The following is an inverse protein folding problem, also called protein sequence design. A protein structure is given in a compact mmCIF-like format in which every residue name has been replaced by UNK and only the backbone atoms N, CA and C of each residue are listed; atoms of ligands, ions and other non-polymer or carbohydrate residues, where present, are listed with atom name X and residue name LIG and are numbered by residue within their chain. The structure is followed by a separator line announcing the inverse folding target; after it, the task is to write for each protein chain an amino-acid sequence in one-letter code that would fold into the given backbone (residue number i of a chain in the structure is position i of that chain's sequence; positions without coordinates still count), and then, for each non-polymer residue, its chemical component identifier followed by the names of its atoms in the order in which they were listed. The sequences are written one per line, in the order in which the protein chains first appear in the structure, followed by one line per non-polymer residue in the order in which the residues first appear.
data_IF_896550669833
#
_entry.id   IF_896550669833
#
_cell.length_a   1.000
_cell.length_b   1.000
_cell.length_c   1.000
_cell.angle_alpha   90.00
_cell.angle_beta   90.00
_cell.angle_gamma   90.00
#
_symmetry.space_group_name_H-M   'P 1'
#
loop_
_entity.id
_entity.type
_entity.pdbx_description
1 polymer ?
#
# COMPACT_ATOMS: atom_id res chain seq x y z
N UNK A 1 10.38 -1.33 9.09
CA UNK A 1 10.05 -2.75 9.49
C UNK A 1 8.79 -2.58 10.26
N UNK A 2 8.41 -2.06 11.41
CA UNK A 2 7.24 -2.06 12.46
C UNK A 2 7.07 -1.42 11.66
N UNK A 3 6.71 0.13 11.84
CA UNK A 3 6.07 1.05 10.90
C UNK A 3 5.03 0.49 10.04
N UNK A 4 5.76 -0.09 9.26
CA UNK A 4 4.83 -0.41 7.73
C UNK A 4 4.21 -1.62 8.01
N UNK A 5 4.27 -2.52 9.11
CA UNK A 5 3.77 -3.64 9.63
C UNK A 5 2.44 -3.07 10.09
N UNK A 6 2.15 -2.10 10.77
CA UNK A 6 1.42 -1.36 11.99
C UNK A 6 0.22 -0.74 10.85
N UNK A 7 1.11 -0.06 9.38
CA UNK A 7 0.42 0.44 8.46
C UNK A 7 -0.47 -0.75 8.06
N UNK A 8 0.19 -1.80 7.14
CA UNK A 8 0.02 -2.44 6.46
C UNK A 8 -1.23 -3.35 6.89
N UNK A 9 -0.74 -4.19 8.08
CA UNK A 9 -1.47 -4.97 9.02
C UNK A 9 -1.53 -6.24 8.63
N UNK A 10 -1.74 -7.60 8.80
CA UNK A 10 -1.59 -8.94 8.35
C UNK A 10 -2.26 -9.04 7.14
N UNK A 11 -2.86 -7.94 6.03
CA UNK A 11 -3.82 -8.12 4.88
C UNK A 11 -2.87 -8.15 3.79
N UNK A 12 -1.96 -6.99 4.33
CA UNK A 12 -1.31 -6.59 3.07
C UNK A 12 0.59 -6.00 3.63
N UNK A 13 0.64 -6.63 4.77
CA UNK A 13 2.02 -6.44 5.62
C UNK A 13 2.83 -7.92 4.66
N UNK A 14 3.90 -7.43 3.29
CA UNK A 14 3.88 -8.26 2.46
C UNK A 14 5.99 -8.09 2.04
N UNK A 15 6.35 -9.10 1.56
CA UNK A 15 7.67 -8.23 1.20
C UNK A 15 7.83 -7.35 -0.59
N UNK A 16 8.18 -6.67 -0.39
CA UNK A 16 8.41 -5.26 -0.95
C UNK A 16 9.00 -5.75 -2.51
N UNK A 17 10.10 -6.96 -2.34
CA UNK A 17 11.07 -7.51 -3.35
C UNK A 17 9.95 -8.34 -4.29
N UNK A 18 10.00 -9.28 -3.62
CA UNK A 18 8.68 -10.78 -4.12
C UNK A 18 7.79 -10.97 -3.83
N UNK A 19 6.95 -9.75 -3.24
CA UNK A 19 4.95 -9.92 -3.10
C UNK A 19 4.62 -11.08 -2.02
N UNK A 20 5.87 -12.04 -1.05
CA UNK A 20 5.16 -13.16 -0.50
C UNK A 20 4.84 -12.51 0.42
N UNK A 21 3.52 -13.17 1.28
CA UNK A 21 3.02 -12.50 2.16
C UNK A 21 3.18 -13.30 3.39
N UNK A 22 3.11 -15.22 3.20
CA UNK A 22 3.67 -15.66 4.64
C UNK A 22 4.53 -16.20 4.82
N UNK A 23 5.38 -16.10 3.95
CA UNK A 23 6.82 -16.37 4.54
C UNK A 23 7.46 -15.12 5.22
N UNK A 24 7.37 -13.75 4.82
CA UNK A 24 7.87 -12.20 5.22
C UNK A 24 7.03 -12.47 6.30
N UNK A 25 5.60 -12.45 6.56
CA UNK A 25 5.26 -12.64 7.55
C UNK A 25 5.61 -13.80 8.97
N UNK A 26 6.04 -14.95 8.28
CA UNK A 26 6.48 -15.78 9.57
C UNK A 26 7.80 -15.15 9.98
N UNK A 27 8.57 -14.86 8.74
CA UNK A 27 9.92 -14.47 9.38
C UNK A 27 10.13 -12.99 9.96
N UNK A 28 9.31 -12.09 9.74
CA UNK A 28 9.43 -10.68 10.42
C UNK A 28 8.73 -11.02 12.00
N UNK A 29 7.83 -12.07 11.90
CA UNK A 29 7.54 -12.28 13.37
C UNK A 29 8.26 -12.99 14.13
N UNK A 30 9.38 -13.47 13.54
CA UNK A 30 10.85 -14.14 14.29
C UNK A 30 11.70 -12.99 14.72
N UNK A 31 11.66 -11.70 14.23
CA UNK A 31 12.33 -11.13 14.30
C UNK A 31 11.79 -10.12 15.63
N UNK A 32 10.48 -10.34 15.82
CA UNK A 32 9.28 -9.71 16.99
C UNK A 32 8.75 -8.67 16.64
N UNK A 33 9.10 -8.62 14.85
CA UNK A 33 8.22 -7.16 14.72
C UNK A 33 6.39 -8.22 14.71
N UNK A 34 5.50 -6.62 15.65
CA UNK A 34 4.59 -7.24 15.71
C UNK A 34 3.53 -6.94 14.45
N UNK A 35 2.71 -7.67 14.26
CA UNK A 35 1.34 -7.62 12.92
C UNK A 35 0.30 -7.59 13.58
N UNK A 36 -0.72 -6.47 13.40
CA UNK A 36 -2.06 -6.51 13.74
C UNK A 36 -2.89 -6.88 12.82
N UNK A 37 -4.03 -8.12 13.09
CA UNK A 37 -4.88 -8.56 12.64
C UNK A 37 -6.04 -7.29 12.17
N UNK A 38 -5.96 -6.52 11.07
CA UNK A 38 -6.46 -5.66 10.30
C UNK A 38 -5.69 -5.33 8.35
N UNK A 39 -7.05 -4.57 8.29
CA UNK A 39 -6.72 -4.08 6.76
C UNK A 39 -5.79 -3.06 7.01
N UNK A 40 -5.05 -2.67 5.70
CA UNK A 40 -4.37 -1.47 5.28
C UNK A 40 -5.13 0.00 6.11
N UNK A 41 -4.00 0.67 6.77
CA UNK A 41 -4.55 1.85 6.74
C UNK A 41 -5.06 2.67 5.31
N UNK A 42 -4.59 2.63 4.33
CA UNK A 42 -5.10 3.17 3.18
C UNK A 42 -6.32 2.67 2.76
N UNK A 43 -6.53 1.21 3.09
CA UNK A 43 -7.79 0.85 2.60
C UNK A 43 -9.30 1.51 3.62
N UNK A 44 -9.04 2.29 4.44
CA UNK A 44 -9.61 2.58 5.55
C UNK A 44 -10.12 4.55 5.66
N UNK A 45 -9.29 4.84 5.03
CA UNK A 45 -9.00 6.05 4.37
C UNK A 45 -10.32 6.75 3.85
N UNK A 46 -11.04 7.64 3.90
CA UNK A 46 -12.57 7.92 2.83
C UNK A 46 -11.69 8.44 1.94
N UNK A 47 -12.10 8.34 0.77
CA UNK A 47 -12.46 8.43 -0.58
C UNK A 47 -10.35 8.10 -1.08
N UNK A 48 -10.05 7.17 -0.57
CA UNK A 48 -8.29 6.83 -0.77
C UNK A 48 -7.87 6.26 -2.36
N UNK A 49 -8.87 6.08 -2.89
CA UNK A 49 -8.55 6.02 -4.00
C UNK A 49 -9.61 6.57 -5.41
N UNK A 50 -10.07 7.93 -5.07
CA UNK A 50 -11.35 8.40 -5.43
C UNK A 50 -10.69 8.69 -7.25
N UNK A 51 -9.25 8.82 -6.98
CA UNK A 51 -8.53 9.56 -8.21
C UNK A 51 -8.28 9.02 -8.87
N UNK A 52 -8.47 7.34 -8.63
CA UNK A 52 -8.17 6.23 -9.60
C UNK A 52 -9.21 5.66 -9.96
N UNK A 53 -10.36 6.45 -10.11
CA UNK A 53 -11.89 5.67 -10.38
C UNK A 53 -11.86 5.96 -11.58
N UNK A 54 -11.27 7.38 -11.81
CA UNK A 54 -11.46 7.68 -13.49
C UNK A 54 -10.12 7.82 -14.19
N UNK A 55 -10.05 7.56 -15.74
CA UNK A 55 -8.92 7.72 -16.49
C UNK A 55 -8.49 9.50 -16.66
N UNK A 56 -7.58 9.91 -16.26
CA UNK A 56 -7.04 11.29 -16.08
C UNK A 56 -7.13 11.31 -17.87
N UNK A 57 -7.86 12.27 -18.38
CA UNK A 57 -7.66 12.58 -19.64
C UNK A 57 -7.60 13.96 -20.22
N UNK A 58 -6.81 14.68 -19.37
CA UNK A 58 -6.21 16.12 -19.69
C UNK A 58 -4.65 15.46 -20.12
N UNK A 59 -3.87 17.02 -20.53
CA UNK A 59 -2.45 17.18 -19.94
C UNK A 59 -2.29 18.12 -18.39
N UNK A 60 -1.27 17.63 -17.47
CA UNK A 60 -1.12 18.14 -16.57
C UNK A 60 -0.22 19.06 -16.84
N UNK A 61 0.93 19.13 -17.95
CA UNK A 61 2.00 20.25 -18.36
C UNK A 61 1.50 22.05 -18.25
N UNK A 62 2.20 22.90 -17.88
CA UNK A 62 1.93 24.39 -17.95
C UNK A 62 1.49 24.50 -19.43
N UNK A 63 1.90 24.36 -20.18
CA UNK A 63 1.97 24.46 -21.89
C UNK A 63 1.53 23.23 -22.49
N UNK A 64 0.53 23.01 -22.95
CA UNK A 64 -0.03 21.88 -23.87
C UNK A 64 0.55 21.66 -25.08
N UNK A 65 1.42 21.12 -25.59
CA UNK A 65 1.58 21.40 -26.97
C UNK A 65 0.44 20.90 -28.06
N UNK A 66 -0.23 19.99 -27.37
CA UNK A 66 -1.45 19.24 -27.88
C UNK A 66 -2.10 20.38 -28.77
N UNK A 67 -2.68 19.56 -30.23
CA UNK A 67 -3.44 20.71 -31.18
C UNK A 67 -4.47 21.18 -30.25
#
# INVERSE_FOLDING_TARGET
LQQYALSAGMHYFKCPLCNSVQDFQAEMQTFGIYIPDQDASWEREPNAFHELLERHNSCDVSECLCP
#
